data_IF_078433057604
#
_entry.id   IF_078433057604
#
_cell.length_a   1.000
_cell.length_b   1.000
_cell.length_c   1.000
_cell.angle_alpha   90.00
_cell.angle_beta   90.00
_cell.angle_gamma   90.00
#
_symmetry.space_group_name_H-M   'P 1'
#
loop_
_entity.id
_entity.type
_entity.pdbx_description
1 polymer ?
#
# COMPACT_ATOMS: atom_id res chain seq x y z
N UNK A 1 1.25 -10.84 13.22
CA UNK A 1 1.21 -9.70 12.09
C UNK A 1 2.23 -8.84 12.92
N UNK A 2 3.43 -8.43 11.90
CA UNK A 2 4.07 -7.57 12.09
C UNK A 2 3.28 -6.14 12.26
N UNK A 3 3.76 -5.07 13.32
CA UNK A 3 2.86 -3.67 13.41
C UNK A 3 3.98 -2.46 13.96
N UNK A 4 3.77 -1.66 13.30
CA UNK A 4 4.41 -0.42 12.67
C UNK A 4 4.22 -0.02 14.59
N UNK A 5 5.48 0.30 14.70
CA UNK A 5 5.91 1.27 16.56
C UNK A 5 5.42 2.80 16.55
N UNK A 6 5.31 3.33 17.28
CA UNK A 6 5.00 4.61 17.39
C UNK A 6 5.59 5.89 16.87
N UNK A 7 7.38 5.70 16.45
CA UNK A 7 7.81 6.01 15.77
C UNK A 7 8.05 6.02 14.46
N UNK A 8 7.23 4.87 13.99
CA UNK A 8 7.59 4.33 12.64
C UNK A 8 5.68 4.83 12.00
N UNK A 9 5.20 4.76 13.32
CA UNK A 9 3.16 5.02 12.41
C UNK A 9 3.92 6.71 12.35
N UNK A 10 4.37 7.67 13.05
CA UNK A 10 4.43 8.58 13.17
C UNK A 10 5.35 9.45 11.82
N UNK A 11 6.08 8.36 11.16
CA UNK A 11 7.11 8.55 10.31
C UNK A 11 6.23 8.74 8.95
N UNK A 12 5.27 7.48 8.66
CA UNK A 12 4.05 7.49 8.14
C UNK A 12 3.25 8.16 7.73
N UNK A 13 2.80 8.93 9.07
CA UNK A 13 2.05 10.32 8.67
C UNK A 13 3.13 11.24 8.24
N UNK A 14 4.13 11.57 8.47
CA UNK A 14 4.76 12.01 7.62
C UNK A 14 5.05 11.93 6.28
N UNK A 15 5.23 11.01 5.57
CA UNK A 15 4.87 11.15 3.95
C UNK A 15 4.02 11.41 3.33
N UNK A 16 3.72 11.84 2.37
CA UNK A 16 2.94 12.12 0.95
C UNK A 16 2.00 10.70 0.94
N UNK A 17 0.98 10.80 0.71
CA UNK A 17 0.47 9.77 -0.15
C UNK A 17 1.23 8.80 -1.36
N UNK A 18 1.63 9.72 -1.86
CA UNK A 18 2.38 9.04 -3.23
C UNK A 18 3.72 8.74 -2.79
N UNK A 19 4.58 8.63 -1.71
CA UNK A 19 5.85 8.60 -0.84
C UNK A 19 5.50 7.40 -0.47
N UNK A 20 4.45 7.20 0.40
CA UNK A 20 3.74 5.68 0.93
C UNK A 20 3.39 4.85 -0.55
N UNK A 21 2.67 5.04 -1.18
CA UNK A 21 2.54 4.24 -2.52
C UNK A 21 4.01 3.90 -3.03
N UNK A 22 4.41 4.84 -3.69
CA UNK A 22 5.88 4.36 -3.86
C UNK A 22 6.73 3.89 -2.81
N UNK A 23 6.30 3.50 -1.69
CA UNK A 23 7.55 2.38 -1.03
C UNK A 23 6.63 1.19 -0.77
N UNK A 24 5.15 1.33 -0.68
CA UNK A 24 4.21 -0.22 -0.41
C UNK A 24 4.16 -1.14 -1.84
N UNK A 25 4.18 0.05 -3.04
CA UNK A 25 3.89 -0.95 -4.36
C UNK A 25 4.40 -1.81 -4.69
N UNK A 26 6.01 -1.60 -4.55
CA UNK A 26 6.93 -2.96 -4.91
C UNK A 26 6.56 -3.99 -4.12
N UNK A 27 6.43 -3.93 -2.45
CA UNK A 27 5.73 -5.10 -1.73
C UNK A 27 4.60 -5.34 -1.35
N UNK A 28 3.81 -5.21 -2.64
CA UNK A 28 2.39 -5.50 -2.38
C UNK A 28 2.73 -6.82 -3.77
N UNK A 29 3.53 -5.89 -5.20
CA UNK A 29 3.79 -6.87 -6.03
C UNK A 29 4.88 -8.42 -5.29
N UNK A 30 5.42 -8.17 -4.95
CA UNK A 30 6.78 -9.41 -4.56
C UNK A 30 5.87 -10.27 -3.49
N UNK A 31 4.98 -9.69 -2.41
CA UNK A 31 3.87 -10.46 -1.66
C UNK A 31 2.96 -11.57 -2.35
N UNK A 32 1.89 -10.88 -3.99
CA UNK A 32 1.28 -10.91 -4.26
C UNK A 32 1.94 -12.60 -4.81
N UNK A 33 2.68 -12.20 -5.68
CA UNK A 33 3.84 -13.34 -6.29
C UNK A 33 4.35 -14.17 -5.26
N UNK A 34 5.05 -14.30 -4.29
CA UNK A 34 5.45 -15.27 -3.06
C UNK A 34 4.29 -15.86 -2.72
N UNK A 35 3.26 -15.05 -2.76
CA UNK A 35 1.78 -16.11 -1.89
C UNK A 35 1.12 -16.53 -2.79
N UNK A 36 1.37 -16.15 -4.55
CA UNK A 36 0.62 -17.24 -5.35
C UNK A 36 -0.50 -16.56 -5.89
N UNK A 37 -0.85 -15.42 -5.51
CA UNK A 37 -2.63 -14.50 -5.71
C UNK A 37 -1.68 -13.47 -6.57
N UNK A 38 -0.72 -12.99 -7.31
CA UNK A 38 -0.07 -12.09 -7.95
C UNK A 38 -1.74 -11.46 -9.37
N UNK A 39 -2.12 -12.81 -9.83
CA UNK A 39 -3.59 -13.01 -10.99
C UNK A 39 -5.10 -12.01 -9.90
N UNK A 40 -5.39 -12.68 -9.24
CA UNK A 40 -6.28 -12.22 -8.55
C UNK A 40 -5.89 -10.49 -7.53
N UNK A 41 -4.72 -10.31 -7.21
CA UNK A 41 -4.19 -8.90 -6.54
C UNK A 41 -4.33 -8.15 -7.85
N UNK A 42 -4.44 -8.11 -8.83
CA UNK A 42 -3.82 -7.41 -10.36
C UNK A 42 -4.64 -6.21 -9.87
N UNK A 43 -6.02 -6.31 -9.88
CA UNK A 43 -6.61 -4.86 -9.54
C UNK A 43 -6.53 -3.86 -8.43
N UNK A 44 -5.85 -4.13 -7.41
CA UNK A 44 -5.49 -3.53 -6.07
C UNK A 44 -4.19 -2.91 -6.65
N UNK A 45 -3.07 -3.79 -7.53
CA UNK A 45 -1.98 -3.64 -8.29
C UNK A 45 -2.10 -2.53 -8.91
N UNK A 46 -2.95 -2.41 -10.27
CA UNK A 46 -3.61 -1.60 -11.01
C UNK A 46 -4.13 -0.62 -10.53
N UNK A 47 -4.96 -0.46 -9.53
CA UNK A 47 -4.81 0.54 -8.68
C UNK A 47 -3.98 1.76 -8.10
N UNK A 48 -2.97 1.14 -7.75
CA UNK A 48 -1.64 1.69 -6.76
C UNK A 48 -0.88 2.34 -7.92
N UNK A 49 -1.00 1.78 -9.31
CA UNK A 49 0.14 2.28 -10.57
C UNK A 49 -0.57 2.91 -11.14
N UNK A 50 -1.49 3.27 -10.90
CA UNK A 50 -2.89 4.65 -11.79
C UNK A 50 -2.00 5.43 -10.73
N UNK A 51 -2.26 5.68 -9.68
CA UNK A 51 -1.99 6.38 -8.54
C UNK A 51 -0.76 6.89 -8.61
N UNK A 52 0.28 6.01 -8.45
CA UNK A 52 1.64 6.20 -9.06
C UNK A 52 2.09 7.02 -9.76
N UNK A 53 1.54 6.72 -11.39
CA UNK A 53 2.07 7.02 -12.48
C UNK A 53 1.45 8.35 -12.69
N UNK A 54 0.26 9.27 -12.19
CA UNK A 54 -0.34 10.51 -12.06
C UNK A 54 0.83 11.47 -11.33
N UNK A 55 1.81 11.07 -11.19
CA UNK A 55 2.19 12.17 -9.89
C UNK A 55 3.34 12.00 -10.45
N UNK A 56 3.95 13.22 -10.19
CA UNK A 56 5.53 14.20 -10.44
C UNK A 56 6.49 13.68 -9.08
N UNK A 57 7.68 13.16 -9.44
CA UNK A 57 8.60 11.94 -8.85
C UNK A 57 9.46 13.17 -7.89
N UNK A 58 9.11 13.91 -6.87
CA UNK A 58 9.78 13.92 -5.94
C UNK A 58 10.97 12.54 -5.07
N UNK A 59 12.21 12.88 -4.72
CA UNK A 59 12.69 12.14 -4.17
C UNK A 59 12.70 12.22 -2.79
N UNK A 60 12.29 10.81 -2.25
CA UNK A 60 12.35 11.40 -0.58
C UNK A 60 13.96 11.53 0.28
N UNK A 61 13.89 12.18 1.25
CA UNK A 61 15.40 12.33 1.89
C UNK A 61 15.34 11.00 2.70
N UNK A 62 16.78 10.82 2.57
CA UNK A 62 17.61 10.26 3.64
C UNK A 62 17.78 9.20 4.90
N UNK A 63 17.88 8.24 4.93
CA UNK A 63 18.97 7.44 6.07
C UNK A 63 17.22 6.88 6.81
N UNK A 64 16.61 7.82 7.48
CA UNK A 64 15.77 7.08 8.35
C UNK A 64 14.50 6.23 7.73
N UNK A 65 14.50 6.76 6.65
CA UNK A 65 13.58 5.65 5.32
C UNK A 65 14.00 4.38 5.00
N UNK A 66 15.17 3.80 5.74
CA UNK A 66 15.56 2.91 5.31
C UNK A 66 15.04 1.51 6.74
N UNK A 67 14.74 2.16 7.78
CA UNK A 67 14.62 1.64 8.96
C UNK A 67 12.61 1.35 9.21
N UNK A 68 12.27 2.72 8.16
CA UNK A 68 11.23 2.36 7.93
C UNK A 68 10.62 1.78 6.79
N UNK A 69 11.00 1.73 5.72
CA UNK A 69 10.92 0.57 4.67
C UNK A 69 11.26 -0.88 5.42
N UNK A 70 12.15 -1.42 5.91
CA UNK A 70 12.45 -2.54 6.53
C UNK A 70 11.09 -2.80 7.31
N UNK A 71 10.80 -1.67 7.98
CA UNK A 71 9.64 -2.04 9.07
C UNK A 71 8.08 -2.69 7.99
N UNK A 72 8.28 -1.65 6.65
CA UNK A 72 6.66 -1.55 5.85
C UNK A 72 7.13 -2.95 5.17
N UNK A 73 8.15 -3.51 4.84
CA UNK A 73 8.51 -4.57 4.26
C UNK A 73 7.74 -5.99 5.04
N UNK A 74 7.84 -6.31 6.13
CA UNK A 74 7.48 -7.19 7.48
C UNK A 74 6.01 -7.44 7.40
N UNK A 75 5.24 -6.36 6.87
CA UNK A 75 3.86 -6.52 6.95
C UNK A 75 2.72 -7.30 6.18
N UNK A 76 1.85 -7.46 6.20
CA UNK A 76 1.17 -8.30 5.24
C UNK A 76 0.66 -7.96 4.01
N UNK A 77 0.26 -7.75 2.94
CA UNK A 77 -0.81 -7.63 1.77
C UNK A 77 -1.29 -6.74 1.98
N UNK A 78 -2.90 -6.82 3.16
CA UNK A 78 -3.55 -6.49 3.54
C UNK A 78 -3.17 -5.07 4.40
N UNK A 79 -2.26 -5.18 5.16
CA UNK A 79 -1.57 -4.75 5.73
C UNK A 79 -1.23 -3.38 5.20
N UNK A 80 -0.23 -3.64 3.94
CA UNK A 80 0.03 -2.86 3.02
C UNK A 80 -1.00 -1.48 2.66
N UNK A 81 -2.30 -2.53 1.91
CA UNK A 81 -3.14 -1.77 1.40
C UNK A 81 -4.21 -0.66 2.54
N UNK A 82 -4.08 -1.60 3.85
CA UNK A 82 -4.49 -0.59 4.46
C UNK A 82 -3.47 0.40 5.16
N UNK A 83 -2.30 0.48 4.97
CA UNK A 83 -1.66 2.10 4.86
C UNK A 83 -2.29 2.80 3.92
N UNK A 84 -2.03 2.88 2.89
CA UNK A 84 -2.35 3.18 1.73
C UNK A 84 -3.98 4.22 1.65
N UNK A 85 -4.80 3.06 1.48
CA UNK A 85 -5.99 3.67 1.91
C UNK A 85 -6.55 4.83 3.16
N UNK A 86 -5.82 4.41 4.17
CA UNK A 86 -5.81 5.27 5.71
C UNK A 86 -5.17 7.01 5.18
N UNK A 87 -4.69 6.57 4.00
CA UNK A 87 -3.69 7.99 3.93
C UNK A 87 -4.39 8.46 2.41
N UNK A 88 -4.96 9.62 3.02
CA UNK A 88 -5.77 10.32 1.76
C UNK A 88 -5.06 11.14 0.66
N UNK A 89 -4.80 10.87 -0.57
CA UNK A 89 -4.45 11.33 -1.80
C UNK A 89 -4.41 12.59 -1.56
N UNK A 90 -3.12 13.42 -1.94
CA UNK A 90 -3.37 15.01 -1.44
C UNK A 90 -4.66 15.60 -2.35
N UNK A 91 -5.59 15.16 -2.94
CA UNK A 91 -6.74 15.80 -3.32
C UNK A 91 -7.96 15.06 -2.77
N UNK A 92 -8.80 16.61 -2.09
CA UNK A 92 -9.62 16.55 -1.39
C UNK A 92 -10.77 15.33 -1.74
N UNK A 93 -11.74 15.75 -2.97
CA UNK A 93 -12.67 15.00 -3.17
C UNK A 93 -12.88 13.82 -3.70
N UNK A 94 -11.91 13.01 -4.47
CA UNK A 94 -11.86 11.83 -5.13
C UNK A 94 -10.92 10.67 -3.64
N UNK A 95 -10.35 11.17 -2.88
CA UNK A 95 -10.11 10.63 -2.15
C UNK A 95 -10.93 9.96 -1.19
N UNK A 96 -12.03 10.03 -0.78
CA UNK A 96 -12.46 8.97 -0.16
C UNK A 96 -12.72 7.27 -1.03
N UNK A 97 -13.63 7.80 -2.44
CA UNK A 97 -13.70 7.45 -3.47
C UNK A 97 -12.69 5.80 -3.54
N UNK A 98 -11.29 6.84 -3.47
CA UNK A 98 -10.18 5.70 -3.91
C UNK A 98 -10.02 4.68 -2.80
N UNK A 99 -10.30 5.17 -1.31
CA UNK A 99 -10.10 4.48 -0.16
C UNK A 99 -11.14 3.73 -0.62
N UNK A 100 -12.11 3.27 -0.68
CA UNK A 100 -13.29 2.98 -0.29
C UNK A 100 -13.09 1.56 -1.53
N UNK A 101 -12.66 2.04 -3.10
CA UNK A 101 -12.26 1.06 -4.05
C UNK A 101 -10.97 0.28 -3.47
N UNK A 102 -10.12 0.82 -3.16
CA UNK A 102 -8.94 -0.40 -2.62
C UNK A 102 -9.78 -1.09 -1.19
N UNK A 103 -10.44 -0.53 -0.84
CA UNK A 103 -11.02 -1.29 0.68
C UNK A 103 -12.04 -2.53 0.05
N UNK A 104 -12.89 -1.85 -0.65
CA UNK A 104 -13.74 -3.37 -1.91
C UNK A 104 -13.23 -4.17 -2.46
N UNK A 105 -12.11 -4.21 -2.74
CA UNK A 105 -11.09 -4.80 -4.12
C UNK A 105 -9.95 -5.66 -3.10
N UNK A 106 -10.06 -5.40 -2.00
CA UNK A 106 -9.25 -5.65 -0.77
C UNK A 106 -10.07 -6.98 0.09
N UNK A 107 -11.22 -6.76 0.01
CA UNK A 107 -12.23 -7.81 0.39
C UNK A 107 -12.53 -8.70 -0.49
N UNK A 108 -12.61 -8.44 -1.96
CA UNK A 108 -13.10 -8.95 -3.09
C UNK A 108 -11.82 -9.96 -3.02
N UNK A 109 -10.47 -9.93 -2.92
CA UNK A 109 -9.35 -10.45 -2.88
C UNK A 109 -9.39 -11.42 -1.57
N UNK A 110 -9.66 -11.03 -0.56
CA UNK A 110 -9.87 -12.34 0.84
C UNK A 110 -10.57 -12.96 0.42
N UNK A 111 -11.92 -12.75 -0.30
CA UNK A 111 -12.91 -13.71 -0.45
C UNK A 111 -12.70 -14.98 -1.62
N UNK A 112 -11.56 -14.58 -2.66
CA UNK A 112 -11.02 -15.19 -3.33
C UNK A 112 -9.99 -16.24 -3.20
N UNK A 113 -9.28 -15.37 -2.16
CA UNK A 113 -7.70 -16.28 -2.10
C UNK A 113 -8.15 -17.03 -0.44
N UNK A 114 -9.51 -16.94 -0.11
CA UNK A 114 -9.83 -18.19 1.57
C UNK A 114 -10.63 -19.34 0.21
N UNK A 115 -10.79 -19.12 -1.18
CA UNK A 115 -11.41 -20.32 -1.32
C UNK A 115 -10.38 -21.00 -2.46
N UNK A 116 -9.26 -21.81 -1.91
CA UNK A 116 -8.25 -22.55 -2.11
C UNK A 116 -8.96 -23.76 -1.33
N UNK A 117 -9.69 -25.18 -2.69
CA UNK A 117 -9.82 -26.12 -1.73
C UNK A 117 -8.43 -26.84 -1.59
#
# INVERSE_FOLDING_TARGET
>A
MAKLDKRQRAMVQQLTHRELVSMVLPLCFRKAEEGGFAEKAGELLGLLEVDRATSSTQPIPGRDLRNLSKAISRLSFSSLIGLVARKSPDQDEDSSLYAASLMAALETLRSQVRVRP
#
